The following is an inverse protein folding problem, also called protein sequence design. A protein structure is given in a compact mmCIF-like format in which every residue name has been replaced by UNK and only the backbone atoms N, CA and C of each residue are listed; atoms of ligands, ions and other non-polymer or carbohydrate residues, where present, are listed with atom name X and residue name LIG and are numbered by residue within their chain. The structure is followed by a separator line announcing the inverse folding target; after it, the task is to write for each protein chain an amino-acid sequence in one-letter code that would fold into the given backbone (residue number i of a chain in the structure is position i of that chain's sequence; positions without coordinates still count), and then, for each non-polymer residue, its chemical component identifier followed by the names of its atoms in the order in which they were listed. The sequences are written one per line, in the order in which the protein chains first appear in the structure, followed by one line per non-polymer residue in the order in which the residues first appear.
data_IF_041026425476
#
_entry.id   IF_041026425476
#
_cell.length_a   1.000
_cell.length_b   1.000
_cell.length_c   1.000
_cell.angle_alpha   90.00
_cell.angle_beta   90.00
_cell.angle_gamma   90.00
#
_symmetry.space_group_name_H-M   'P 1'
#
loop_
_entity.id
_entity.type
_entity.pdbx_description
1 polymer ?
#
# COMPACT_ATOMS: atom_id res chain seq x y z
N UNK A 1 -7.84 -0.81 14.36
CA UNK A 1 -7.44 -0.83 13.22
C UNK A 1 -7.73 0.76 13.06
N UNK A 2 -6.95 1.28 12.04
CA UNK A 2 -6.36 2.70 11.67
C UNK A 2 -7.65 3.91 12.12
N UNK A 3 -8.64 3.83 11.88
CA UNK A 3 -10.01 4.47 12.61
C UNK A 3 -9.98 5.82 11.43
N UNK A 4 -9.90 5.32 10.20
CA UNK A 4 -10.33 5.81 9.46
C UNK A 4 -10.53 5.42 7.50
N UNK A 5 -11.13 6.23 7.12
CA UNK A 5 -11.76 5.61 5.90
C UNK A 5 -10.14 5.59 4.66
N UNK A 6 -10.13 4.15 4.15
CA UNK A 6 -9.07 4.10 3.14
C UNK A 6 -9.80 4.02 1.58
N UNK A 7 -8.84 4.58 1.04
CA UNK A 7 -9.31 4.21 -0.40
C UNK A 7 -8.40 3.57 -0.76
N UNK A 8 -8.55 2.20 -1.57
CA UNK A 8 -7.94 1.41 -2.89
C UNK A 8 -8.05 1.52 -4.11
N UNK A 9 -7.16 1.21 -4.79
CA UNK A 9 -7.22 1.04 -6.33
C UNK A 9 -7.04 -0.14 -6.44
N UNK A 10 -7.37 -1.29 -7.44
CA UNK A 10 -7.30 -2.36 -7.36
C UNK A 10 -7.71 -2.78 -9.39
N UNK A 11 -6.59 -3.46 -9.90
CA UNK A 11 -6.28 -3.57 -11.21
C UNK A 11 -6.65 -5.31 -11.20
N UNK A 12 -7.98 -5.72 -12.11
CA UNK A 12 -7.56 -7.25 -12.30
C UNK A 12 -7.05 -7.56 -13.31
N UNK A 13 -6.58 -9.01 -13.57
CA UNK A 13 -6.06 -9.06 -14.81
C UNK A 13 -7.42 -9.58 -16.28
N UNK A 14 -6.95 -9.24 -17.32
CA UNK A 14 -8.26 -8.34 -18.37
C UNK A 14 -9.09 -9.83 -18.91
N UNK A 15 -8.12 -11.21 -18.41
CA UNK A 15 -9.48 -12.13 -18.40
C UNK A 15 -9.80 -12.83 -16.61
N UNK A 16 -10.11 -11.89 -15.93
CA UNK A 16 -10.48 -12.23 -14.82
C UNK A 16 -11.53 -13.28 -14.61
N UNK A 17 -11.31 -14.31 -13.86
CA UNK A 17 -12.44 -15.37 -13.56
C UNK A 17 -12.62 -15.33 -11.88
N UNK A 18 -13.82 -14.95 -11.26
CA UNK A 18 -13.60 -15.67 -9.86
C UNK A 18 -13.18 -16.85 -9.29
N UNK A 19 -13.26 -17.92 -10.37
CA UNK A 19 -12.83 -19.42 -9.45
C UNK A 19 -11.79 -19.43 -9.58
N UNK A 20 -10.98 -18.61 -10.43
CA UNK A 20 -9.49 -18.94 -10.36
C UNK A 20 -8.53 -18.31 -9.45
N UNK A 21 -7.15 -19.00 -8.87
CA UNK A 21 -6.75 -18.22 -8.27
C UNK A 21 -5.36 -17.21 -8.53
N UNK A 22 -5.20 -16.04 -8.16
CA UNK A 22 -4.27 -15.12 -8.99
C UNK A 22 -3.10 -14.72 -7.59
N UNK A 23 -1.80 -14.43 -8.38
CA UNK A 23 -1.28 -13.77 -7.22
C UNK A 23 -1.98 -12.64 -7.05
N UNK A 24 -1.32 -12.22 -5.53
CA UNK A 24 -2.03 -10.28 -5.11
C UNK A 24 -0.52 -9.87 -4.93
N UNK A 25 -0.45 -8.98 -5.55
CA UNK A 25 0.62 -6.92 -5.27
C UNK A 25 0.10 -6.75 -4.84
N UNK A 26 0.34 -6.35 -3.11
CA UNK A 26 -0.37 -5.32 -2.75
C UNK A 26 1.54 -4.28 -2.92
N UNK A 27 0.99 -3.02 -2.85
CA UNK A 27 1.51 -1.56 -3.00
C UNK A 27 0.91 -0.75 -2.27
N UNK A 28 2.28 0.21 -1.48
CA UNK A 28 1.91 1.36 -0.69
C UNK A 28 2.66 2.23 -1.52
N UNK A 29 2.35 3.12 -0.80
CA UNK A 29 2.28 4.68 -2.31
C UNK A 29 1.79 4.57 -3.57
N UNK A 30 0.20 4.28 -3.09
CA UNK A 30 -0.57 4.20 -4.66
C UNK A 30 -0.86 5.67 -4.96
N UNK A 31 -0.96 6.25 -4.19
CA UNK A 31 -1.42 7.81 -5.03
C UNK A 31 -0.21 8.04 -6.57
N UNK A 32 0.82 7.25 -6.37
CA UNK A 32 1.64 7.62 -7.85
C UNK A 32 1.31 6.59 -9.10
N UNK A 33 1.93 7.18 -9.53
CA UNK A 33 2.30 5.89 -11.41
C UNK A 33 1.35 4.89 -11.57
N UNK A 34 0.32 5.25 -11.18
CA UNK A 34 -0.53 3.56 -11.21
C UNK A 34 -0.69 2.97 -12.76
N UNK A 35 -1.09 3.97 -13.80
CA UNK A 35 -0.63 4.13 -14.96
C UNK A 35 0.43 3.65 -15.52
N UNK A 36 1.32 3.73 -15.03
CA UNK A 36 2.66 3.52 -15.51
C UNK A 36 3.46 2.02 -14.84
N UNK A 37 2.20 1.50 -13.46
CA UNK A 37 2.61 0.79 -13.30
C UNK A 37 1.66 -0.57 -13.97
N UNK A 38 0.37 0.04 -14.69
CA UNK A 38 -0.12 -1.44 -15.49
C UNK A 38 0.73 -0.96 -16.66
N UNK A 39 1.39 -0.27 -17.46
CA UNK A 39 1.99 -0.21 -18.13
C UNK A 39 3.31 -0.99 -18.27
N UNK A 40 4.05 -1.16 -17.19
CA UNK A 40 5.28 -1.74 -16.93
C UNK A 40 4.96 -3.17 -16.53
N UNK A 41 3.64 -3.18 -15.37
CA UNK A 41 3.78 -5.06 -15.80
C UNK A 41 3.55 -5.64 -17.56
N UNK A 42 2.71 -4.73 -17.94
CA UNK A 42 2.36 -5.58 -19.33
C UNK A 42 3.81 -5.17 -20.18
N UNK A 43 4.69 -4.34 -20.21
CA UNK A 43 6.18 -4.26 -21.18
C UNK A 43 6.60 -5.14 -20.23
N UNK A 44 7.19 -5.91 -19.03
CA UNK A 44 7.94 -6.76 -18.46
C UNK A 44 7.95 -8.38 -19.32
N UNK A 45 6.95 -8.87 -19.73
CA UNK A 45 6.37 -9.87 -20.33
C UNK A 45 5.02 -9.76 -21.01
N UNK A 46 4.42 -9.91 -22.10
CA UNK A 46 3.22 -10.25 -22.73
C UNK A 46 2.84 -12.14 -21.70
N UNK A 47 3.21 -12.59 -21.59
CA UNK A 47 3.54 -14.22 -21.17
C UNK A 47 3.19 -14.03 -19.55
N UNK A 48 3.66 -13.16 -18.60
CA UNK A 48 4.27 -13.09 -17.73
C UNK A 48 2.93 -13.64 -16.59
N UNK A 49 3.50 -14.13 -15.70
CA UNK A 49 2.41 -14.16 -14.28
C UNK A 49 2.27 -13.05 -13.70
N UNK A 50 2.88 -12.23 -14.25
CA UNK A 50 2.50 -11.01 -13.56
C UNK A 50 1.24 -10.05 -14.18
N UNK A 51 1.03 -10.67 -15.48
CA UNK A 51 0.01 -9.42 -16.16
C UNK A 51 -1.53 -10.41 -15.43
N UNK A 52 -1.30 -11.65 -14.75
CA UNK A 52 -2.32 -12.27 -14.14
C UNK A 52 -2.33 -12.24 -12.74
N UNK A 53 -1.59 -10.83 -12.75
CA UNK A 53 -1.58 -10.45 -10.75
C UNK A 53 -3.12 -9.69 -10.61
N UNK A 54 -3.55 -9.62 -9.24
CA UNK A 54 -4.63 -8.98 -8.91
C UNK A 54 -3.63 -7.35 -8.47
N UNK A 55 -3.87 -6.65 -8.67
CA UNK A 55 -2.74 -5.49 -8.13
C UNK A 55 -3.28 -4.48 -7.07
N UNK A 56 -3.06 -4.26 -5.59
CA UNK A 56 -3.71 -3.90 -4.79
C UNK A 56 -3.03 -2.55 -3.89
N UNK A 57 -3.10 -1.29 -4.71
CA UNK A 57 -2.54 -0.25 -4.35
C UNK A 57 -3.10 0.74 -3.32
N UNK A 58 -2.62 0.92 -2.26
CA UNK A 58 -2.77 1.51 -0.79
C UNK A 58 -2.44 3.03 -1.14
N UNK A 59 -3.02 4.22 -1.28
CA UNK A 59 -2.55 5.67 -1.01
C UNK A 59 -2.69 6.05 -0.01
N UNK A 60 -1.69 6.51 0.46
CA UNK A 60 -1.37 7.20 1.61
C UNK A 60 -2.74 8.48 1.41
N UNK A 61 -2.92 8.89 2.41
CA UNK A 61 -3.85 10.30 2.22
C UNK A 61 -3.22 11.52 2.40
N UNK A 62 -3.44 12.26 0.97
CA UNK A 62 -3.09 13.72 1.07
C UNK A 62 -3.13 14.65 2.16
N UNK A 63 -1.99 15.28 2.17
CA UNK A 63 -1.93 16.33 3.54
C UNK A 63 -2.24 16.16 4.67
N UNK A 64 -2.11 14.67 5.43
CA UNK A 64 -1.72 14.27 6.60
C UNK A 64 -0.75 13.33 6.35
N UNK A 65 0.18 13.28 7.07
CA UNK A 65 1.75 12.89 7.98
C UNK A 65 1.29 11.38 7.77
N UNK A 66 0.78 10.85 7.03
CA UNK A 66 -0.19 9.29 6.74
C UNK A 66 0.90 8.51 6.31
N UNK A 67 1.62 8.98 5.27
CA UNK A 67 2.79 8.15 4.85
C UNK A 67 3.99 7.28 6.09
N UNK A 68 4.59 8.74 7.08
CA UNK A 68 5.16 8.49 7.65
C UNK A 68 5.08 7.61 9.01
N UNK A 69 3.53 7.87 9.13
CA UNK A 69 2.81 6.92 10.65
C UNK A 69 2.54 5.71 9.68
N UNK A 70 2.17 5.46 8.87
CA UNK A 70 1.84 3.82 8.35
C UNK A 70 3.34 3.15 7.35
N UNK A 71 4.20 4.01 7.06
CA UNK A 71 5.18 2.88 6.47
C UNK A 71 6.71 2.90 7.72
N UNK A 72 6.34 3.42 8.22
CA UNK A 72 7.49 3.74 9.45
C UNK A 72 7.43 2.32 10.52
N UNK A 73 8.36 1.82 11.04
CA UNK A 73 8.12 1.01 12.06
C UNK A 73 7.65 1.72 13.64
N UNK A 74 7.28 1.59 14.55
CA UNK A 74 7.37 2.23 15.72
C UNK A 74 8.63 2.00 16.52
N UNK A 75 9.55 1.11 15.95
CA UNK A 75 10.73 0.97 16.53
C UNK A 75 12.05 1.21 15.93
N UNK A 76 11.72 1.94 14.48
CA UNK A 76 12.12 2.62 13.49
C UNK A 76 13.77 3.25 14.75
N UNK A 77 14.94 2.43 13.80
CA UNK A 77 16.23 2.98 14.32
C UNK A 77 16.39 4.35 14.85
N UNK A 78 17.04 4.73 16.24
CA UNK A 78 16.85 6.23 16.71
C UNK A 78 18.13 6.99 15.73
N UNK A 79 19.08 5.96 14.93
CA UNK A 79 20.37 6.13 14.66
C UNK A 79 20.58 6.25 12.96
N UNK A 80 19.29 6.80 12.39
CA UNK A 80 19.30 7.09 10.60
C UNK A 80 19.06 8.65 10.58
N UNK A 81 20.26 9.20 10.52
CA UNK A 81 20.63 10.26 9.86
C UNK A 81 20.34 11.86 10.54
N UNK A 82 20.90 12.90 11.05
CA UNK A 82 20.44 13.58 12.50
C UNK A 82 19.80 15.38 12.42
N UNK A 83 19.55 15.62 10.42
CA UNK A 83 19.09 16.19 10.24
C UNK A 83 17.42 16.81 11.65
N UNK A 84 17.29 17.95 12.20
CA UNK A 84 16.13 17.98 12.98
C UNK A 84 15.26 18.80 11.93
N UNK A 85 14.54 17.88 11.95
CA UNK A 85 12.64 18.00 11.00
C UNK A 85 11.96 20.18 12.07
N UNK A 86 11.94 20.65 10.84
CA UNK A 86 11.48 21.86 11.42
C UNK A 86 10.74 21.81 12.76
N UNK A 87 10.72 22.55 13.75
CA UNK A 87 10.10 22.20 15.29
C UNK A 87 8.51 22.19 15.01
N UNK A 88 8.00 22.94 14.27
CA UNK A 88 6.37 23.43 13.60
C UNK A 88 5.98 21.93 12.67
N UNK A 89 6.43 21.15 12.46
CA UNK A 89 6.59 19.72 11.85
C UNK A 89 6.42 18.67 12.82
N UNK A 90 6.71 18.74 14.06
CA UNK A 90 6.98 17.43 14.83
C UNK A 90 5.98 16.75 15.88
N UNK A 91 4.80 16.79 15.59
CA UNK A 91 4.36 15.63 16.47
C UNK A 91 4.32 14.49 16.74
N UNK A 92 4.92 13.95 17.24
CA UNK A 92 5.51 12.45 17.59
C UNK A 92 4.27 11.38 17.52
N UNK A 93 3.58 11.85 18.50
CA UNK A 93 2.50 11.05 19.07
C UNK A 93 1.97 9.74 17.94
N UNK A 94 1.72 10.78 16.23
CA UNK A 94 1.18 9.85 15.62
C UNK A 94 2.36 9.52 14.45
N UNK A 95 3.32 9.38 14.59
CA UNK A 95 4.06 8.56 13.99
C UNK A 95 4.70 7.27 14.27
N UNK A 96 5.08 6.12 13.26
CA UNK A 96 5.48 5.08 13.46
C UNK A 96 4.94 4.32 13.74
N UNK A 97 3.80 4.02 12.84
CA UNK A 97 2.42 3.05 13.42
C UNK A 97 2.14 2.10 12.24
N UNK A 98 3.72 1.66 12.08
CA UNK A 98 3.33 0.84 10.59
C UNK A 98 3.16 -0.77 11.10
N UNK A 99 3.25 -1.13 12.13
CA UNK A 99 2.07 -2.22 13.04
C UNK A 99 0.67 -2.21 12.50
N UNK A 100 -0.23 -1.08 12.82
CA UNK A 100 -1.34 -0.61 12.68
C UNK A 100 -1.86 -0.90 11.35
N UNK A 101 -0.39 -0.32 10.28
CA UNK A 101 -0.96 -0.45 9.17
C UNK A 101 -0.74 -1.96 8.68
N UNK A 102 0.03 -2.20 9.23
CA UNK A 102 0.03 -4.15 8.28
C UNK A 102 -0.75 -4.86 9.08
N UNK A 103 -1.55 -4.62 10.25
CA UNK A 103 -2.34 -5.13 11.08
C UNK A 103 -3.75 -4.79 9.79
N UNK A 104 -3.60 -3.30 9.25
CA UNK A 104 -5.25 -2.97 8.40
C UNK A 104 -5.29 -3.85 7.02
N UNK A 105 -3.74 -3.95 6.76
CA UNK A 105 -3.55 -5.02 5.43
C UNK A 105 -4.09 -6.26 5.68
N UNK A 106 -3.59 -7.03 6.62
CA UNK A 106 -4.11 -8.42 6.91
C UNK A 106 -5.31 -8.44 7.35
N UNK A 107 -5.78 -8.03 8.45
CA UNK A 107 -7.11 -8.15 9.40
C UNK A 107 -8.18 -7.26 8.45
N UNK A 108 -8.55 -6.51 7.20
CA UNK A 108 -9.38 -5.50 7.01
C UNK A 108 -9.08 -5.15 5.30
N UNK A 109 -7.96 -5.31 5.02
CA UNK A 109 -7.84 -5.10 3.19
C UNK A 109 -7.69 -6.84 2.57
N UNK A 110 -7.05 -7.82 3.34
CA UNK A 110 -7.04 -8.73 2.66
C UNK A 110 -8.27 -9.85 2.58
N UNK A 111 -9.35 -9.51 3.45
CA UNK A 111 -10.52 -9.97 3.85
C UNK A 111 -11.33 -9.95 2.32
N UNK A 112 -11.72 -8.51 2.18
CA UNK A 112 -12.62 -8.32 1.27
C UNK A 112 -11.82 -8.16 -0.33
N UNK A 113 -10.81 -8.67 -0.14
CA UNK A 113 -9.59 -9.09 -1.76
C UNK A 113 -10.11 -10.53 -1.66
N UNK A 114 -9.74 -11.47 -0.92
CA UNK A 114 -10.37 -12.69 -1.41
C UNK A 114 -11.87 -12.85 -1.68
N UNK A 115 -12.39 -12.08 -1.38
CA UNK A 115 -13.56 -12.94 -0.99
C UNK A 115 -14.55 -12.05 -2.33
N UNK A 116 -13.73 -11.24 -2.66
CA UNK A 116 -14.57 -10.31 -4.20
C UNK A 116 -13.77 -10.41 -5.29
N UNK A 117 -12.56 -11.30 -5.00
CA UNK A 117 -11.28 -10.96 -6.44
C UNK A 117 -10.71 -12.72 -5.86
#
# INVERSE_FOLDING_TARGET
MLNESRKVFIRLPDDFDKNKAYPLIIKTDGNFNLANWDKALKALNTESILNEAILVAIPNQFFIDTRNRDLVPPYARKDVNTNPRPKHETSPEIFGKADLFLAFIEQELLIPIRNNT
#
